data_IF_482570329003
#
_entry.id   IF_482570329003
#
_cell.length_a   1.000
_cell.length_b   1.000
_cell.length_c   1.000
_cell.angle_alpha   90.00
_cell.angle_beta   90.00
_cell.angle_gamma   90.00
#
_symmetry.space_group_name_H-M   'P 1'
#
loop_
_entity.id
_entity.type
_entity.pdbx_description
1 polymer ?
#
# COMPACT_ATOMS: atom_id res chain seq x y z
N UNK A 1 -36.33 38.75 18.91
CA UNK A 1 -37.21 36.92 18.26
C UNK A 1 -36.42 36.92 16.90
N UNK A 2 -34.97 37.17 15.87
CA UNK A 2 -34.26 36.70 16.43
C UNK A 2 -34.82 34.71 16.50
N UNK A 3 -34.52 34.26 15.62
CA UNK A 3 -34.15 32.71 15.39
C UNK A 3 -34.95 32.08 13.91
N UNK A 4 -35.41 32.88 13.02
CA UNK A 4 -36.23 31.66 11.56
C UNK A 4 -35.53 32.13 10.37
N UNK A 5 -34.22 32.94 10.40
CA UNK A 5 -33.08 33.33 9.32
C UNK A 5 -32.44 32.03 9.40
N UNK A 6 -32.34 31.19 10.11
CA UNK A 6 -31.10 30.06 9.68
C UNK A 6 -31.56 28.74 9.14
N UNK A 7 -32.67 28.90 8.52
CA UNK A 7 -32.83 27.61 7.80
C UNK A 7 -33.69 27.44 6.49
N UNK A 8 -33.47 28.59 5.98
CA UNK A 8 -33.43 28.90 4.63
C UNK A 8 -32.01 28.89 3.43
N UNK A 9 -32.47 27.11 2.93
CA UNK A 9 -31.43 27.23 2.03
C UNK A 9 -31.22 28.30 1.22
N UNK A 10 -30.28 28.40 0.51
CA UNK A 10 -29.98 29.62 0.02
C UNK A 10 -30.97 29.17 -2.08
N UNK A 11 -30.78 30.34 -2.14
CA UNK A 11 -32.11 29.98 -3.35
C UNK A 11 -30.77 30.21 -4.10
N UNK A 12 -31.53 29.23 -5.42
CA UNK A 12 -30.13 29.29 -7.19
C UNK A 12 -29.31 30.82 -7.29
N UNK A 13 -30.42 31.57 -6.65
CA UNK A 13 -29.62 32.53 -6.92
C UNK A 13 -28.83 33.40 -6.66
N UNK A 14 -29.04 33.50 -5.09
CA UNK A 14 -28.11 33.87 -3.72
C UNK A 14 -26.90 33.12 -3.72
N UNK A 15 -26.66 31.96 -4.12
CA UNK A 15 -25.32 30.91 -4.53
C UNK A 15 -24.83 31.27 -5.32
N UNK A 16 -25.64 31.88 -6.67
CA UNK A 16 -24.89 32.42 -7.80
C UNK A 16 -24.46 33.68 -7.79
N UNK A 17 -25.17 34.40 -7.06
CA UNK A 17 -24.44 36.07 -6.38
C UNK A 17 -23.71 35.77 -5.46
N UNK A 18 -23.38 35.23 -5.24
CA UNK A 18 -22.18 34.52 -3.99
C UNK A 18 -21.07 34.07 -4.42
N UNK A 19 -21.31 33.30 -5.27
CA UNK A 19 -20.12 32.99 -6.27
C UNK A 19 -19.43 34.26 -6.69
N UNK A 20 -20.53 35.17 -7.42
CA UNK A 20 -19.72 35.96 -8.36
C UNK A 20 -19.14 37.07 -7.39
N UNK A 21 -19.62 37.37 -6.52
CA UNK A 21 -18.98 38.25 -5.39
C UNK A 21 -17.73 37.93 -5.21
N UNK A 22 -17.41 36.45 -4.58
CA UNK A 22 -16.25 36.35 -4.11
C UNK A 22 -15.08 36.20 -5.24
N UNK A 23 -15.49 35.90 -6.52
CA UNK A 23 -14.61 36.20 -7.66
C UNK A 23 -14.09 37.26 -7.94
N UNK A 24 -15.56 38.04 -8.11
CA UNK A 24 -14.60 39.88 -8.62
C UNK A 24 -13.94 40.15 -7.19
N UNK A 25 -14.56 39.78 -5.86
CA UNK A 25 -13.26 40.67 -4.87
C UNK A 25 -11.80 39.51 -4.67
N UNK A 26 -11.81 38.46 -5.28
CA UNK A 26 -10.77 37.59 -5.51
C UNK A 26 -9.57 38.10 -6.54
N UNK A 27 -10.35 38.87 -7.99
CA UNK A 27 -9.23 38.87 -8.72
C UNK A 27 -8.81 40.53 -8.88
N UNK A 28 -8.84 41.32 -7.55
CA UNK A 28 -8.38 42.89 -7.33
C UNK A 28 -6.80 42.72 -6.56
N UNK A 29 -6.32 41.06 -6.91
CA UNK A 29 -5.32 41.16 -6.07
C UNK A 29 -4.24 41.27 -7.35
N UNK A 30 -4.46 41.84 -7.95
CA UNK A 30 -3.62 41.85 -9.34
C UNK A 30 -2.25 42.57 -9.35
N UNK A 31 -1.00 41.93 -8.89
CA UNK A 31 0.49 43.12 -9.14
C UNK A 31 1.13 43.71 -8.01
N UNK A 32 2.19 42.82 -7.41
CA UNK A 32 4.00 43.20 -6.98
C UNK A 32 4.09 44.31 -6.29
N UNK A 33 5.33 44.28 -5.66
CA UNK A 33 6.54 43.32 -5.99
C UNK A 33 7.77 43.17 -4.90
N UNK A 34 8.30 41.95 -5.06
CA UNK A 34 9.79 41.69 -4.14
C UNK A 34 10.58 42.42 -3.48
N UNK A 35 10.83 41.48 -2.50
CA UNK A 35 12.17 41.45 -1.69
C UNK A 35 12.13 40.91 -0.07
N UNK A 36 13.56 39.72 0.10
CA UNK A 36 14.53 40.69 0.90
C UNK A 36 16.13 39.71 0.62
N UNK A 37 16.62 40.25 0.63
CA UNK A 37 18.11 39.75 0.49
C UNK A 37 18.18 38.63 1.66
N UNK A 38 19.41 37.61 1.30
CA UNK A 38 20.64 36.86 2.18
C UNK A 38 20.27 36.39 3.23
N UNK A 39 20.45 35.08 3.42
CA UNK A 39 21.39 34.44 4.08
C UNK A 39 21.49 32.97 4.28
N UNK A 40 22.50 32.46 4.07
CA UNK A 40 22.85 30.79 4.18
C UNK A 40 23.17 30.11 3.09
N UNK A 41 23.55 30.07 2.39
CA UNK A 41 24.40 29.21 1.56
C UNK A 41 25.67 27.89 2.33
N UNK A 42 25.11 27.40 2.67
CA UNK A 42 25.13 26.19 3.89
C UNK A 42 24.95 25.03 3.22
N UNK A 43 25.62 24.42 2.37
CA UNK A 43 25.68 22.54 2.31
C UNK A 43 25.33 22.41 0.80
N UNK A 44 26.75 23.08 0.16
CA UNK A 44 27.10 21.93 -0.81
C UNK A 44 26.91 20.77 -0.74
N UNK A 45 26.11 19.84 -1.32
CA UNK A 45 26.05 18.54 -1.75
C UNK A 45 25.74 18.83 -3.14
N UNK A 46 26.93 18.87 -4.45
CA UNK A 46 26.81 18.75 -5.53
C UNK A 46 28.14 17.16 -4.86
N UNK A 47 28.05 16.62 -5.51
CA UNK A 47 29.48 15.12 -5.79
C UNK A 47 29.44 14.73 -4.40
N UNK A 48 28.11 13.46 -4.68
CA UNK A 48 28.46 11.85 -4.25
C UNK A 48 27.73 11.17 -5.24
N UNK A 49 28.25 11.03 -6.51
CA UNK A 49 28.13 9.68 -7.42
C UNK A 49 29.25 8.84 -6.73
N UNK A 50 28.75 8.19 -5.98
CA UNK A 50 29.38 6.73 -5.22
C UNK A 50 28.44 5.71 -6.30
N UNK A 51 29.43 5.25 -7.06
CA UNK A 51 28.44 3.65 -7.50
C UNK A 51 28.67 3.03 -7.04
N UNK A 52 26.77 1.70 -7.11
CA UNK A 52 27.29 0.56 -6.83
C UNK A 52 28.05 -0.29 -7.30
N UNK A 53 29.39 0.05 -6.79
CA UNK A 53 30.51 -1.02 -7.09
C UNK A 53 29.90 -2.00 -5.81
N UNK A 54 29.20 -3.00 -6.29
CA UNK A 54 29.86 -4.88 -5.87
C UNK A 54 30.36 -5.02 -4.40
N UNK A 55 28.75 -4.48 -3.44
CA UNK A 55 28.91 -5.27 -2.18
C UNK A 55 28.26 -6.77 -2.26
N UNK A 56 28.64 -7.78 -2.79
CA UNK A 56 28.06 -9.05 -3.48
C UNK A 56 29.27 -10.05 -2.89
N UNK A 57 29.72 -9.68 -1.96
CA UNK A 57 30.39 -11.05 -1.66
C UNK A 57 30.63 -10.91 -0.09
N UNK A 58 30.07 -12.19 0.98
CA UNK A 58 30.27 -12.00 2.23
C UNK A 58 29.35 -12.05 3.07
N UNK A 59 28.52 -12.81 2.49
CA UNK A 59 27.36 -13.27 3.56
C UNK A 59 28.05 -14.82 3.80
N UNK A 60 28.70 -15.48 4.57
CA UNK A 60 28.99 -16.47 5.16
C UNK A 60 27.93 -17.16 5.76
N UNK A 61 27.44 -18.51 4.79
CA UNK A 61 26.36 -19.41 5.08
C UNK A 61 26.59 -19.72 6.82
N UNK A 62 26.12 -19.32 7.31
CA UNK A 62 26.11 -19.77 8.92
C UNK A 62 25.03 -20.84 8.92
N UNK A 63 24.76 -22.18 8.57
CA UNK A 63 23.43 -23.16 9.18
C UNK A 63 23.34 -23.27 10.05
N UNK A 64 22.05 -22.85 11.04
CA UNK A 64 21.48 -22.85 11.94
C UNK A 64 21.90 -24.85 12.50
N UNK A 65 21.71 -24.56 13.70
CA UNK A 65 21.90 -26.04 13.95
C UNK A 65 20.71 -26.80 13.84
N UNK A 66 20.34 -28.08 13.52
CA UNK A 66 19.11 -28.73 13.67
C UNK A 66 18.56 -28.78 15.66
N UNK A 67 17.40 -28.73 15.50
CA UNK A 67 16.71 -29.07 17.12
C UNK A 67 16.64 -30.61 17.44
N UNK A 68 17.02 -30.90 17.82
CA UNK A 68 17.10 -32.52 18.66
C UNK A 68 16.06 -32.59 19.42
N UNK A 69 14.71 -33.20 18.73
CA UNK A 69 13.67 -33.65 19.13
C UNK A 69 13.88 -34.75 20.34
N UNK A 70 14.49 -34.87 21.50
CA UNK A 70 13.81 -35.90 21.85
C UNK A 70 12.57 -36.21 22.40
N UNK A 71 11.94 -37.07 21.86
CA UNK A 71 10.51 -37.75 22.45
C UNK A 71 10.50 -37.59 23.81
N UNK A 72 9.17 -36.47 24.80
CA UNK A 72 9.00 -37.55 25.69
C UNK A 72 7.49 -36.07 25.92
N UNK A 73 6.34 -36.69 26.41
CA UNK A 73 5.27 -35.78 26.86
C UNK A 73 4.75 -34.58 25.47
N UNK A 74 3.81 -35.66 24.87
CA UNK A 74 2.58 -35.14 24.16
C UNK A 74 1.68 -35.47 24.51
N UNK A 75 0.97 -34.72 25.11
CA UNK A 75 -0.66 -35.62 26.09
C UNK A 75 -1.46 -35.74 24.83
N UNK A 76 -2.16 -36.58 25.19
CA UNK A 76 -2.98 -36.95 24.27
C UNK A 76 -4.22 -36.33 23.98
N UNK A 77 -4.61 -35.61 23.18
CA UNK A 77 -5.53 -34.91 22.44
C UNK A 77 -6.54 -35.24 21.75
N UNK A 78 -7.21 -35.90 21.68
CA UNK A 78 -8.67 -36.32 21.15
C UNK A 78 -8.34 -36.63 19.59
N UNK A 79 -8.40 -37.52 19.20
CA UNK A 79 -8.20 -37.49 17.60
C UNK A 79 -9.85 -37.51 16.50
N UNK A 80 -9.78 -36.69 15.92
CA UNK A 80 -10.73 -36.41 15.33
C UNK A 80 -10.49 -37.90 13.98
N UNK A 81 -11.51 -38.43 13.90
CA UNK A 81 -11.44 -39.34 13.08
C UNK A 81 -10.99 -39.19 11.49
N UNK A 82 -10.38 -39.43 10.92
CA UNK A 82 -9.86 -39.43 9.97
C UNK A 82 -10.83 -40.59 8.77
N UNK A 83 -11.40 -39.57 7.74
CA UNK A 83 -11.88 -40.67 7.00
C UNK A 83 -11.17 -40.87 5.89
N UNK A 84 -11.09 -42.40 5.28
CA UNK A 84 -10.07 -42.73 4.74
C UNK A 84 -10.27 -42.58 3.33
N UNK A 85 -9.06 -41.89 3.08
CA UNK A 85 -9.04 -40.88 1.54
C UNK A 85 -8.89 -42.22 0.27
N UNK A 86 -9.83 -41.92 -0.76
CA UNK A 86 -10.80 -42.96 -1.72
C UNK A 86 -8.65 -43.66 -2.45
N UNK A 87 -8.75 -44.59 -2.28
CA UNK A 87 -7.49 -45.57 -2.87
C UNK A 87 -7.71 -44.97 -4.52
N UNK A 88 -6.51 -45.12 -4.98
CA UNK A 88 -5.96 -43.97 -6.42
C UNK A 88 -6.30 -45.50 -7.00
N UNK A 89 -6.94 -44.88 -8.32
CA UNK A 89 -7.56 -45.30 -9.84
C UNK A 89 -6.10 -46.11 -10.47
N UNK A 90 -5.93 -47.49 -10.95
CA UNK A 90 -5.03 -47.67 -11.54
C UNK A 90 -5.02 -46.94 -13.07
N UNK A 91 -3.75 -46.46 -13.28
CA UNK A 91 -3.95 -45.49 -14.09
C UNK A 91 -3.94 -46.48 -16.14
N UNK A 92 -4.83 -46.52 -16.84
CA UNK A 92 -4.29 -47.00 -17.89
C UNK A 92 -3.34 -46.78 -18.81
N UNK A 93 -2.78 -48.03 -19.38
CA UNK A 93 -1.72 -48.33 -20.00
C UNK A 93 -2.37 -48.01 -21.71
N UNK A 94 -1.15 -46.57 -22.42
CA UNK A 94 -1.53 -46.27 -23.20
C UNK A 94 -1.43 -47.11 -24.92
N UNK A 95 -3.01 -47.34 -25.17
CA UNK A 95 -3.52 -48.04 -26.06
C UNK A 95 -2.62 -47.13 -27.28
N UNK A 96 -2.18 -47.51 -28.52
CA UNK A 96 -1.20 -46.88 -29.87
C UNK A 96 -1.66 -45.78 -30.07
N UNK A 97 -2.13 -44.52 -30.38
CA UNK A 97 -2.58 -43.44 -30.81
C UNK A 97 -1.89 -43.00 -32.60
N UNK A 98 -2.85 -43.49 -33.42
CA UNK A 98 -2.44 -42.88 -34.45
C UNK A 98 -2.14 -41.73 -34.37
N UNK A 99 -0.74 -41.05 -34.82
CA UNK A 99 -0.38 -39.75 -35.03
C UNK A 99 -0.94 -39.38 -35.55
N UNK A 100 -2.51 -38.32 -35.80
CA UNK A 100 -2.49 -37.82 -36.18
C UNK A 100 -1.80 -36.42 -36.35
N UNK A 101 -1.36 -35.67 -37.23
CA UNK A 101 -0.33 -34.67 -37.64
C UNK A 101 -0.98 -33.29 -36.93
N UNK A 102 -1.19 -32.52 -36.08
CA UNK A 102 -1.34 -31.82 -35.54
C UNK A 102 -0.90 -30.79 -35.88
N UNK A 103 -1.89 -29.86 -36.74
CA UNK A 103 -1.08 -28.55 -36.83
C UNK A 103 -0.68 -27.82 -36.00
N UNK A 104 0.60 -27.51 -35.77
CA UNK A 104 1.61 -26.62 -35.03
C UNK A 104 0.20 -25.21 -35.18
N UNK A 105 -0.08 -24.12 -34.17
CA UNK A 105 -0.74 -23.47 -34.14
C UNK A 105 0.59 -22.30 -34.67
N UNK A 106 0.66 -21.58 -35.86
CA UNK A 106 1.42 -20.79 -36.45
C UNK A 106 0.67 -19.48 -35.64
N UNK A 107 0.87 -18.92 -34.49
CA UNK A 107 0.07 -18.20 -33.70
C UNK A 107 0.88 -16.69 -34.66
N UNK A 108 0.02 -16.67 -35.75
CA UNK A 108 0.55 -15.00 -36.55
C UNK A 108 0.86 -13.85 -35.40
N UNK A 109 1.70 -13.55 -34.79
CA UNK A 109 1.40 -12.48 -34.21
C UNK A 109 1.10 -11.10 -35.13
N UNK A 110 -0.31 -11.14 -35.28
CA UNK A 110 -0.08 -9.53 -35.68
C UNK A 110 -2.09 -9.30 -35.93
N UNK A 111 -2.89 -10.50 -35.75
CA UNK A 111 -4.06 -10.61 -36.87
C UNK A 111 -5.12 -10.01 -35.40
N UNK A 112 -4.98 -10.24 -34.36
CA UNK A 112 -5.99 -9.63 -32.80
C UNK A 112 -5.39 -8.36 -31.95
N UNK A 113 -5.05 -7.22 -33.28
CA UNK A 113 -4.89 -6.01 -32.58
C UNK A 113 -5.94 -5.24 -33.33
N UNK A 114 -6.77 -4.75 -32.10
CA UNK A 114 -8.42 -4.38 -32.83
C UNK A 114 -8.26 -2.92 -32.47
N UNK A 115 -6.82 -2.44 -31.88
CA UNK A 115 -6.45 -1.00 -31.88
C UNK A 115 -5.36 -0.67 -32.55
N UNK A 116 -5.04 0.61 -32.59
CA UNK A 116 -4.01 1.49 -32.80
C UNK A 116 -3.11 1.66 -32.28
N UNK A 117 -1.71 1.49 -32.51
CA UNK A 117 -1.16 2.12 -31.69
C UNK A 117 -0.76 2.78 -31.44
N UNK A 118 -1.23 4.40 -31.91
CA UNK A 118 -1.11 5.70 -31.36
C UNK A 118 -2.59 6.23 -30.39
N UNK A 119 -3.82 4.79 -30.48
CA UNK A 119 -4.62 5.15 -29.81
C UNK A 119 -4.24 4.56 -28.37
N UNK A 120 -3.60 3.49 -27.77
CA UNK A 120 -3.33 2.90 -26.99
C UNK A 120 -2.61 3.92 -26.65
N UNK A 121 -1.04 4.36 -27.16
CA UNK A 121 -1.02 5.28 -26.31
C UNK A 121 -0.94 6.92 -25.85
N UNK A 122 -2.01 6.97 -26.75
CA UNK A 122 -2.72 8.49 -26.25
C UNK A 122 -3.69 7.95 -24.98
N UNK A 123 -4.30 6.63 -25.03
CA UNK A 123 -5.06 6.22 -23.92
C UNK A 123 -3.97 6.25 -22.78
N UNK A 124 -3.07 5.75 -22.74
CA UNK A 124 -1.85 5.48 -21.54
C UNK A 124 -1.20 6.62 -21.35
N UNK A 125 -1.28 8.03 -21.95
CA UNK A 125 -0.30 9.56 -21.92
C UNK A 125 -1.75 10.00 -21.62
N UNK A 126 -3.02 9.56 -21.87
CA UNK A 126 -4.28 10.77 -20.70
C UNK A 126 -4.35 9.85 -19.23
N UNK A 127 -4.25 8.44 -19.24
CA UNK A 127 -4.20 7.82 -18.38
C UNK A 127 -2.94 8.50 -17.42
N UNK A 128 -1.85 8.20 -17.56
CA UNK A 128 -0.34 9.12 -16.78
C UNK A 128 -0.56 10.12 -16.41
N UNK A 129 -1.45 11.20 -17.46
CA UNK A 129 -1.80 12.56 -16.70
C UNK A 129 -2.57 12.44 -15.69
N UNK A 130 -3.86 11.56 -15.46
CA UNK A 130 -4.71 11.59 -14.46
C UNK A 130 -3.93 11.33 -13.28
N UNK A 131 -3.15 10.17 -13.40
CA UNK A 131 -2.42 9.55 -12.27
C UNK A 131 -1.41 10.56 -11.47
N UNK A 132 -0.51 11.05 -12.36
CA UNK A 132 0.08 12.31 -12.15
C UNK A 132 -0.66 13.51 -11.64
N UNK A 133 -1.71 13.68 -12.21
CA UNK A 133 -2.81 14.69 -11.35
C UNK A 133 -3.23 14.84 -9.82
N UNK A 134 -3.71 13.02 -9.94
CA UNK A 134 -4.01 12.71 -8.63
C UNK A 134 -3.15 12.12 -7.39
N UNK A 135 -1.21 12.03 -8.06
CA UNK A 135 -0.49 12.57 -7.12
C UNK A 135 -0.26 13.63 -6.72
N UNK A 136 -0.15 14.29 -7.50
CA UNK A 136 0.11 15.88 -7.19
C UNK A 136 -0.41 16.68 -6.10
N UNK A 137 -2.42 16.09 -6.06
CA UNK A 137 -3.25 16.22 -4.97
C UNK A 137 -3.94 15.41 -3.90
N UNK A 138 -2.20 14.86 -3.27
CA UNK A 138 -2.45 13.91 -2.48
C UNK A 138 -3.20 13.91 -1.47
N UNK A 139 -3.39 15.23 -0.87
CA UNK A 139 -4.55 15.76 0.53
C UNK A 139 -5.55 15.00 0.01
N UNK A 140 -6.28 14.62 -1.30
CA UNK A 140 -7.82 14.21 -1.43
C UNK A 140 -7.47 12.59 -2.04
N UNK A 141 -6.10 11.83 -1.80
CA UNK A 141 -6.14 10.59 -2.29
C UNK A 141 -6.70 9.45 -1.06
N UNK A 142 -7.03 8.46 -1.52
CA UNK A 142 -7.90 7.53 -0.72
C UNK A 142 -7.00 7.42 0.57
N UNK A 143 -6.10 7.18 0.80
CA UNK A 143 -5.10 7.44 2.06
C UNK A 143 -5.69 8.48 3.06
N UNK A 144 -6.01 9.74 2.41
CA UNK A 144 -6.33 10.46 3.75
C UNK A 144 -7.56 10.32 3.61
N UNK A 145 -8.41 9.85 3.45
CA UNK A 145 -9.79 9.70 4.13
C UNK A 145 -9.62 8.26 4.90
N UNK A 146 -8.87 7.23 4.27
CA UNK A 146 -9.13 5.98 5.23
C UNK A 146 -8.41 6.39 6.49
N UNK A 147 -7.25 7.13 6.53
CA UNK A 147 -6.36 8.26 7.54
C UNK A 147 -7.40 8.83 8.45
N UNK A 148 -7.94 9.71 8.12
CA UNK A 148 -9.02 10.37 8.58
C UNK A 148 -10.62 9.17 9.69
N UNK A 149 -10.51 7.86 9.09
CA UNK A 149 -11.77 7.61 9.20
C UNK A 149 -10.80 6.33 10.45
N UNK A 150 -9.76 5.99 10.30
CA UNK A 150 -9.43 4.75 10.78
C UNK A 150 -8.38 5.47 12.21
N UNK A 151 -8.19 6.84 12.13
CA UNK A 151 -7.36 7.40 13.48
C UNK A 151 -8.14 7.33 14.15
N UNK A 152 -9.54 7.72 14.57
CA UNK A 152 -10.50 7.54 15.82
C UNK A 152 -10.64 6.22 16.39
N UNK A 153 -10.70 5.12 15.35
CA UNK A 153 -10.80 3.92 16.16
C UNK A 153 -9.20 3.44 16.32
N UNK A 154 -8.45 3.66 15.77
CA UNK A 154 -6.76 3.23 16.45
C UNK A 154 -6.86 3.94 17.94
N UNK A 155 -7.53 5.36 17.45
CA UNK A 155 -6.95 6.12 18.90
C UNK A 155 -7.55 5.24 20.50
N UNK A 156 -9.31 5.03 19.91
CA UNK A 156 -9.92 4.68 20.88
C UNK A 156 -9.27 3.27 21.63
N UNK A 157 -8.94 2.46 20.64
CA UNK A 157 -8.42 1.14 21.46
C UNK A 157 -7.10 1.46 21.63
N UNK A 158 -6.38 2.40 21.31
CA UNK A 158 -4.80 2.51 21.70
C UNK A 158 -5.01 2.73 23.71
N UNK A 159 -5.68 3.86 23.62
CA UNK A 159 -6.64 4.37 24.97
C UNK A 159 -7.08 3.16 26.15
N UNK A 160 -7.73 1.84 25.77
CA UNK A 160 -8.39 0.76 26.12
C UNK A 160 -7.09 -0.25 26.60
N UNK A 161 -6.37 -0.38 25.07
CA UNK A 161 -5.17 -1.68 25.39
C UNK A 161 -3.69 -1.28 25.66
N UNK A 162 -3.50 0.27 25.25
CA UNK A 162 -1.91 1.00 25.66
C UNK A 162 -1.21 0.38 26.68
N UNK A 163 -2.00 1.02 28.28
CA UNK A 163 -1.64 0.59 29.30
C UNK A 163 -1.64 -1.04 29.94
N UNK A 164 -2.28 -2.21 29.36
CA UNK A 164 -2.17 -3.32 29.28
C UNK A 164 -0.56 -4.45 28.68
N UNK A 165 -0.51 -3.57 27.59
CA UNK A 165 0.21 -3.85 26.86
C UNK A 165 1.66 -3.25 27.22
N UNK A 166 2.03 -2.16 27.75
CA UNK A 166 3.12 -1.67 28.42
C UNK A 166 3.15 -2.53 29.57
N UNK A 167 2.23 -2.56 30.43
CA UNK A 167 2.48 -3.47 31.44
C UNK A 167 3.46 -5.09 31.47
N UNK A 168 2.52 -5.36 30.96
CA UNK A 168 3.02 -7.15 29.95
C UNK A 168 4.56 -6.70 29.65
N UNK A 169 4.67 -5.97 28.60
CA UNK A 169 6.37 -5.81 28.40
C UNK A 169 6.78 -5.25 29.29
N UNK A 170 6.80 -4.62 30.02
CA UNK A 170 7.38 -3.55 31.64
C UNK A 170 7.77 -4.69 32.25
N UNK A 171 6.72 -6.04 32.83
CA UNK A 171 7.16 -7.60 33.30
C UNK A 171 8.00 -8.25 32.66
N UNK A 172 7.90 -8.64 31.42
CA UNK A 172 8.84 -9.54 30.83
C UNK A 172 10.55 -8.39 30.97
N UNK A 173 10.01 -7.35 30.75
CA UNK A 173 11.68 -6.57 30.94
C UNK A 173 13.10 -6.68 31.94
N UNK A 174 11.62 -6.66 33.47
CA UNK A 174 12.11 -6.51 34.58
C UNK A 174 12.21 -8.22 35.20
N UNK A 175 11.56 -9.07 34.33
CA UNK A 175 12.02 -10.75 34.39
C UNK A 175 13.47 -10.76 33.97
N UNK A 176 13.49 -10.34 32.60
CA UNK A 176 14.86 -10.38 31.85
C UNK A 176 15.91 -9.80 32.80
N UNK A 177 16.15 -8.85 33.32
CA UNK A 177 16.92 -8.11 33.85
C UNK A 177 17.40 -8.18 35.55
N UNK A 178 15.98 -9.47 35.67
CA UNK A 178 16.47 -9.55 37.18
C UNK A 178 16.80 -11.40 36.93
N UNK A 179 16.94 -11.98 36.21
CA UNK A 179 17.40 -13.52 35.82
C UNK A 179 18.94 -13.25 34.79
N UNK A 180 19.28 -11.94 34.88
CA UNK A 180 20.48 -11.04 34.36
C UNK A 180 21.32 -10.95 35.42
N UNK A 181 20.54 -10.47 36.34
CA UNK A 181 21.27 -9.66 37.46
C UNK A 181 21.76 -10.87 38.81
N UNK A 182 21.28 -12.11 38.64
CA UNK A 182 21.54 -13.26 39.19
C UNK A 182 22.67 -14.18 38.87
#
# INVERSE_FOLDING_TARGET
MAADEAQQEPTMEEILASIRKIISEDDEVEAAPAEPAAEEDILDLEEVVDEPEDVMESFEEVAPPEPDFEDDDLVAVDEPEFEPEPEPFPEPEPEPVIARAEPKPSFAEDDDKLIEDAVAGGAAGALGKLMGSMAISSDTTLESMVREMLRPMLKEWLNENLQGIVEAKVEEEVKRISRMAR
#
